data_IF_335595392310
#
_entry.id   IF_335595392310
#
_cell.length_a   1.000
_cell.length_b   1.000
_cell.length_c   1.000
_cell.angle_alpha   90.00
_cell.angle_beta   90.00
_cell.angle_gamma   90.00
#
_symmetry.space_group_name_H-M   'P 1'
#
loop_
_entity.id
_entity.type
_entity.pdbx_description
1 polymer ?
#
# COMPACT_ATOMS: atom_id res chain seq x y z
N UNK A 1 46.89 19.81 4.77
CA UNK A 1 45.85 19.87 5.85
C UNK A 1 46.14 18.80 6.88
N UNK A 2 46.11 18.69 8.04
CA UNK A 2 46.52 16.74 8.51
C UNK A 2 45.22 16.41 8.11
N UNK A 3 45.20 15.17 7.72
CA UNK A 3 44.01 13.95 7.33
C UNK A 3 42.95 13.93 8.83
N UNK A 4 43.37 13.99 9.44
CA UNK A 4 42.75 14.17 10.80
C UNK A 4 41.56 15.27 10.72
N UNK A 5 42.29 16.55 10.45
CA UNK A 5 41.18 17.72 10.54
C UNK A 5 40.04 17.61 9.41
N UNK A 6 40.73 17.08 7.89
CA UNK A 6 39.09 16.74 7.24
C UNK A 6 38.38 15.51 7.86
N UNK A 7 38.57 14.36 7.98
CA UNK A 7 37.49 13.67 8.99
C UNK A 7 36.68 14.62 9.84
N UNK A 8 37.47 15.44 10.78
CA UNK A 8 36.61 15.48 11.90
C UNK A 8 35.07 16.67 10.79
N UNK A 9 35.71 17.77 9.91
CA UNK A 9 34.89 18.54 9.20
C UNK A 9 34.06 17.39 8.16
N UNK A 10 34.18 16.58 8.00
CA UNK A 10 33.58 15.98 6.88
C UNK A 10 32.27 15.21 7.54
N UNK A 11 32.56 14.59 8.63
CA UNK A 11 31.63 13.51 9.10
C UNK A 11 30.25 14.51 9.77
N UNK A 12 30.75 15.39 10.58
CA UNK A 12 28.97 16.35 10.77
C UNK A 12 28.78 16.56 9.67
N UNK A 13 29.13 17.14 8.20
CA UNK A 13 28.26 17.62 7.37
C UNK A 13 27.43 16.35 6.75
N UNK A 14 28.07 15.43 6.60
CA UNK A 14 27.36 13.74 5.64
C UNK A 14 26.25 13.68 6.94
N UNK A 15 26.47 13.55 8.42
CA UNK A 15 25.41 13.61 9.39
C UNK A 15 24.55 14.38 8.94
N UNK A 16 25.06 15.87 8.88
CA UNK A 16 23.57 16.87 8.66
C UNK A 16 22.87 16.07 7.26
N UNK A 17 23.05 16.00 6.20
CA UNK A 17 22.80 15.65 4.74
C UNK A 17 21.95 15.07 4.80
N UNK A 18 22.41 13.55 5.82
CA UNK A 18 21.56 12.47 5.53
C UNK A 18 20.41 12.78 6.75
N UNK A 19 20.78 13.83 7.61
CA UNK A 19 19.12 13.72 8.46
C UNK A 19 18.23 14.99 7.64
N UNK A 20 18.83 15.79 6.98
CA UNK A 20 18.45 16.36 6.05
C UNK A 20 17.39 15.76 5.06
N UNK A 21 18.55 14.58 4.40
CA UNK A 21 17.40 14.15 3.64
C UNK A 21 16.33 13.16 3.88
N UNK A 22 16.12 12.69 5.29
CA UNK A 22 15.55 11.56 6.01
C UNK A 22 14.22 12.38 6.37
N UNK A 23 14.59 13.94 6.74
CA UNK A 23 13.80 15.08 7.20
C UNK A 23 12.80 15.16 6.33
N UNK A 24 13.45 15.16 4.78
CA UNK A 24 12.65 15.72 3.40
C UNK A 24 11.60 14.37 3.05
N UNK A 25 12.18 13.58 3.47
CA UNK A 25 11.87 12.22 3.12
C UNK A 25 10.35 11.78 4.14
N UNK A 26 10.39 12.53 5.11
CA UNK A 26 9.59 12.12 5.70
C UNK A 26 8.25 13.29 6.00
N UNK A 27 9.10 14.26 5.34
CA UNK A 27 7.89 15.71 4.48
C UNK A 27 7.43 15.45 3.17
N UNK A 28 8.05 14.79 2.64
CA UNK A 28 7.28 14.31 1.63
C UNK A 28 5.73 14.08 2.08
N UNK A 29 4.90 14.68 2.11
CA UNK A 29 3.35 14.44 2.15
C UNK A 29 3.33 13.79 0.98
N UNK A 30 3.09 12.60 1.02
CA UNK A 30 2.40 11.45 0.14
C UNK A 30 1.50 12.64 -0.89
N UNK A 31 2.02 12.67 -1.91
CA UNK A 31 1.71 13.74 -3.55
C UNK A 31 0.33 13.39 -3.62
N UNK A 32 -0.66 14.00 -3.57
CA UNK A 32 -1.84 13.58 -3.85
C UNK A 32 -2.09 13.29 -5.04
N UNK A 33 -2.59 12.15 -5.13
CA UNK A 33 -2.56 11.11 -6.72
C UNK A 33 -3.23 11.54 -7.81
N UNK A 34 -2.74 12.69 -8.77
CA UNK A 34 -3.35 13.09 -10.20
C UNK A 34 -4.00 12.11 -10.73
N UNK A 35 -5.36 12.36 -10.87
CA UNK A 35 -5.85 11.31 -11.73
C UNK A 35 -6.83 11.97 -12.55
N UNK A 36 -6.62 12.31 -14.58
CA UNK A 36 -7.47 13.23 -14.90
C UNK A 36 -8.19 12.16 -15.46
N UNK A 37 -9.39 12.62 -15.69
CA UNK A 37 -11.02 11.59 -16.97
C UNK A 37 -10.26 12.20 -18.14
N UNK A 38 -10.90 11.51 -18.81
CA UNK A 38 -10.89 11.02 -20.32
C UNK A 38 -12.34 11.99 -20.56
N UNK A 39 -12.06 12.73 -21.99
CA UNK A 39 -13.44 13.88 -22.60
C UNK A 39 -14.17 12.37 -23.12
N UNK A 40 -15.10 11.89 -22.88
CA UNK A 40 -16.70 11.53 -23.34
C UNK A 40 -16.70 11.64 -24.78
N UNK A 41 -16.45 10.47 -25.75
CA UNK A 41 -16.41 11.63 -27.25
C UNK A 41 -17.24 10.12 -27.80
N UNK A 42 -17.80 8.94 -27.66
CA UNK A 42 -18.55 7.99 -27.29
C UNK A 42 -19.49 7.66 -26.42
N UNK A 43 -21.06 7.20 -26.78
CA UNK A 43 -21.93 6.54 -26.10
C UNK A 43 -21.52 5.35 -24.89
N UNK A 44 -22.09 6.22 -23.54
CA UNK A 44 -22.18 4.91 -22.37
C UNK A 44 -23.58 4.35 -22.40
N UNK A 45 -23.56 3.18 -22.53
CA UNK A 45 -24.44 2.34 -22.01
C UNK A 45 -24.19 2.25 -21.00
N UNK A 46 -25.10 2.14 -19.22
CA UNK A 46 -24.76 2.06 -17.87
C UNK A 46 -25.38 0.72 -18.16
N UNK A 47 -24.80 -0.34 -18.01
CA UNK A 47 -25.54 -1.89 -17.84
C UNK A 47 -24.46 -2.60 -17.35
N UNK A 48 -23.09 -2.26 -16.85
CA UNK A 48 -22.25 -3.48 -16.03
C UNK A 48 -21.24 -3.87 -16.71
N UNK A 49 -21.34 -3.36 -18.36
CA UNK A 49 -20.15 -4.20 -18.91
C UNK A 49 -20.07 -3.70 -19.92
N UNK A 50 -18.56 -4.00 -20.85
CA UNK A 50 -17.97 -3.42 -21.50
C UNK A 50 -18.76 -3.84 -23.31
N UNK A 51 -19.86 -2.88 -23.61
CA UNK A 51 -21.29 -3.39 -24.43
C UNK A 51 -20.57 -2.85 -25.35
N UNK A 52 -19.62 -2.26 -26.03
CA UNK A 52 -18.77 -2.78 -27.24
C UNK A 52 -17.21 -2.11 -27.01
N UNK A 53 -16.32 -2.50 -27.99
CA UNK A 53 -15.03 -1.66 -27.37
C UNK A 53 -14.40 -0.75 -27.73
N UNK A 54 -15.64 0.38 -28.45
CA UNK A 54 -14.83 1.45 -28.70
C UNK A 54 -15.33 2.13 -27.21
N UNK A 55 -16.38 1.74 -26.25
CA UNK A 55 -17.33 2.70 -25.39
C UNK A 55 -16.35 2.90 -24.37
N UNK A 56 -15.50 2.92 -24.10
CA UNK A 56 -14.45 3.76 -22.70
C UNK A 56 -12.94 3.87 -23.98
N UNK A 57 -12.77 3.63 -25.12
CA UNK A 57 -11.38 4.42 -25.87
C UNK A 57 -11.14 5.62 -25.38
N UNK A 58 -11.80 6.39 -24.69
CA UNK A 58 -11.48 7.99 -24.62
C UNK A 58 -11.55 8.53 -23.31
N UNK A 59 -11.48 7.27 -22.41
CA UNK A 59 -11.18 7.33 -20.79
C UNK A 59 -10.12 7.62 -20.57
N UNK A 60 -9.65 8.05 -19.55
CA UNK A 60 -8.32 7.63 -18.83
C UNK A 60 -8.21 6.35 -17.92
N UNK A 61 -7.31 5.80 -18.08
CA UNK A 61 -7.61 4.23 -17.43
C UNK A 61 -6.30 4.49 -16.37
N UNK A 62 -6.71 4.25 -15.05
CA UNK A 62 -5.68 3.42 -13.87
C UNK A 62 -6.07 2.31 -13.16
N UNK A 63 -5.05 2.08 -13.16
CA UNK A 63 -4.60 0.35 -12.47
C UNK A 63 -4.80 1.12 -10.98
N UNK A 64 -5.67 -0.10 -9.99
CA UNK A 64 -6.11 0.27 -8.99
C UNK A 64 -5.07 -0.84 -7.79
N UNK A 65 -4.52 -2.20 -8.36
CA UNK A 65 -4.19 -2.89 -8.23
C UNK A 65 -3.66 -3.77 -9.28
N UNK A 66 -3.48 -5.57 -8.96
CA UNK A 66 -3.30 -6.08 -10.21
C UNK A 66 -5.05 -6.82 -10.52
N UNK A 67 -6.01 -6.33 -9.65
CA UNK A 67 -7.27 -7.15 -10.18
C UNK A 67 -8.34 -6.06 -10.21
N UNK A 68 -8.02 -5.04 -10.10
CA UNK A 68 -9.03 -3.60 -10.45
C UNK A 68 -8.23 -2.63 -11.16
N UNK A 69 -9.05 -2.42 -12.75
CA UNK A 69 -8.68 -1.12 -13.21
C UNK A 69 -9.69 -0.14 -13.47
N UNK A 70 -9.86 0.85 -13.02
CA UNK A 70 -10.95 2.66 -13.31
C UNK A 70 -10.96 2.77 -14.88
N UNK A 71 -11.33 3.35 -15.32
CA UNK A 71 -12.14 4.22 -16.25
C UNK A 71 -12.28 5.21 -15.87
N UNK A 72 -11.66 6.40 -16.18
CA UNK A 72 -12.80 7.76 -15.78
C UNK A 72 -12.99 8.66 -17.05
N UNK A 73 -14.13 9.23 -17.16
CA UNK A 73 -14.42 10.28 -18.61
C UNK A 73 -15.69 10.81 -17.75
N UNK A 74 -15.24 12.37 -18.37
CA UNK A 74 -16.25 13.34 -18.36
C UNK A 74 -17.04 13.74 -19.70
N UNK A 75 -17.91 14.02 -19.36
CA UNK A 75 -18.62 15.28 -20.99
C UNK A 75 -18.86 16.83 -20.01
N UNK A 76 -19.79 17.52 -20.25
CA UNK A 76 -19.71 18.66 -19.78
C UNK A 76 -20.75 18.38 -19.12
N UNK A 77 -21.14 17.29 -18.41
CA UNK A 77 -22.79 17.44 -17.19
C UNK A 77 -22.73 16.21 -16.51
N UNK A 78 -22.00 15.33 -17.40
CA UNK A 78 -21.58 13.83 -16.47
C UNK A 78 -20.47 13.43 -16.30
N UNK A 79 -20.03 13.07 -14.89
CA UNK A 79 -18.99 11.86 -15.06
C UNK A 79 -19.19 10.58 -14.82
N UNK A 80 -18.41 10.31 -15.71
CA UNK A 80 -18.87 8.37 -16.28
C UNK A 80 -17.58 7.77 -15.46
N UNK A 81 -17.69 6.64 -14.36
CA UNK A 81 -17.20 5.80 -13.53
C UNK A 81 -17.09 4.12 -13.98
N UNK A 82 -16.04 3.80 -14.73
CA UNK A 82 -16.22 2.44 -14.76
C UNK A 82 -15.16 1.68 -13.85
N UNK A 83 -15.42 0.59 -13.55
CA UNK A 83 -14.70 -0.03 -12.19
C UNK A 83 -14.92 -1.68 -12.63
N UNK A 84 -13.65 -2.25 -13.57
CA UNK A 84 -13.58 -3.43 -13.93
C UNK A 84 -12.31 -4.51 -12.72
N UNK A 85 -13.07 -4.95 -12.10
CA UNK A 85 -13.19 -6.25 -11.09
C UNK A 85 -12.38 -7.11 -11.38
N UNK A 86 -11.35 -7.58 -12.57
CA UNK A 86 -11.45 -9.24 -12.52
C UNK A 86 -10.74 -9.58 -11.81
N UNK A 87 -9.88 -9.43 -10.60
CA UNK A 87 -10.18 -10.53 -9.64
C UNK A 87 -11.79 -11.09 -8.85
N UNK A 88 -12.78 -10.15 -9.01
CA UNK A 88 -14.12 -10.45 -8.39
C UNK A 88 -14.58 -11.50 -9.51
N UNK A 89 -14.43 -12.64 -9.42
CA UNK A 89 -14.88 -13.78 -10.16
C UNK A 89 -16.44 -14.68 -9.59
N UNK A 90 -16.60 -14.05 -8.28
CA UNK A 90 -17.36 -14.72 -6.96
C UNK A 90 -18.75 -13.69 -7.03
N UNK A 91 -19.83 -14.63 -6.85
CA UNK A 91 -21.01 -14.09 -7.15
C UNK A 91 -21.81 -13.52 -5.85
N UNK A 92 -20.85 -13.07 -4.89
CA UNK A 92 -21.12 -12.82 -3.16
C UNK A 92 -20.76 -11.30 -2.89
N UNK A 93 -21.66 -10.58 -2.03
CA UNK A 93 -20.96 -9.97 -1.64
C UNK A 93 -19.95 -8.27 -1.97
N UNK A 94 -20.30 -7.67 -3.32
CA UNK A 94 -19.35 -7.02 -4.26
C UNK A 94 -19.61 -5.66 -4.12
N UNK A 95 -19.16 -5.19 -3.34
CA UNK A 95 -19.48 -3.60 -3.00
C UNK A 95 -18.07 -2.53 -3.58
N UNK A 96 -19.24 -1.63 -3.76
CA UNK A 96 -18.27 -0.19 -4.72
C UNK A 96 -19.13 0.84 -3.94
N UNK A 97 -17.83 1.50 -3.64
CA UNK A 97 -18.45 3.19 -3.15
C UNK A 97 -17.23 4.04 -3.32
N UNK A 98 -17.42 5.23 -3.69
CA UNK A 98 -16.78 6.10 -4.58
C UNK A 98 -16.77 7.36 -3.66
N UNK A 99 -16.43 8.43 -2.99
CA UNK A 99 -16.08 9.84 -2.36
C UNK A 99 -15.88 10.73 -3.00
N UNK A 100 -16.48 11.88 -2.35
CA UNK A 100 -15.66 13.18 -3.28
C UNK A 100 -15.66 14.19 -2.32
N UNK A 101 -14.55 14.67 -2.06
CA UNK A 101 -14.25 15.94 -1.76
C UNK A 101 -14.43 17.12 -3.03
N UNK A 102 -15.54 17.85 -2.93
CA UNK A 102 -16.10 18.38 -3.57
C UNK A 102 -15.47 19.95 -3.67
N UNK A 103 -15.29 20.40 -3.01
CA UNK A 103 -14.66 21.84 -2.38
C UNK A 103 -12.79 21.63 -2.47
N UNK A 104 -12.37 20.19 -2.45
CA UNK A 104 -11.21 20.30 -2.55
C UNK A 104 -9.75 20.69 -1.58
N UNK A 105 -10.69 21.00 -0.54
CA UNK A 105 -10.34 22.08 0.98
C UNK A 105 -10.16 21.03 2.21
N UNK A 106 -10.06 19.41 1.86
CA UNK A 106 -9.69 18.48 2.80
C UNK A 106 -10.33 18.96 3.90
N UNK A 107 -11.60 19.47 3.90
CA UNK A 107 -12.81 19.50 4.82
C UNK A 107 -13.86 18.41 4.73
N UNK A 108 -14.43 17.94 5.58
CA UNK A 108 -15.58 17.26 5.79
C UNK A 108 -16.65 18.18 5.83
N UNK A 109 -17.20 18.71 4.83
CA UNK A 109 -17.92 19.78 4.45
C UNK A 109 -19.76 19.61 4.45
N UNK A 110 -20.65 19.58 5.79
CA UNK A 110 -21.86 18.89 6.31
C UNK A 110 -22.27 19.22 4.89
N UNK A 111 -22.82 18.28 4.10
CA UNK A 111 -24.14 18.57 3.40
C UNK A 111 -23.72 18.35 1.87
N UNK A 112 -22.60 18.93 1.59
CA UNK A 112 -22.22 18.99 0.35
C UNK A 112 -21.53 17.84 -0.06
N UNK A 113 -20.34 17.18 0.41
CA UNK A 113 -20.01 15.96 0.24
C UNK A 113 -20.47 14.96 0.21
N UNK A 114 -20.27 14.19 -1.63
CA UNK A 114 -21.48 13.07 -1.95
C UNK A 114 -20.68 11.83 -1.81
N UNK A 115 -21.17 10.98 -1.66
CA UNK A 115 -20.57 9.52 -1.77
C UNK A 115 -22.13 8.87 -2.46
N UNK A 116 -21.19 7.75 -3.35
CA UNK A 116 -22.17 6.37 -4.05
C UNK A 116 -21.53 5.48 -4.36
N UNK A 117 -22.56 4.69 -3.85
CA UNK A 117 -22.29 3.40 -3.38
C UNK A 117 -23.06 2.29 -4.50
N UNK A 118 -23.02 0.89 -4.99
CA UNK A 118 -23.58 -0.09 -5.51
C UNK A 118 -23.10 -1.01 -4.72
N UNK A 119 -23.69 -1.51 -4.55
CA UNK A 119 -24.15 -2.85 -3.36
C UNK A 119 -24.51 -3.20 -1.64
N UNK A 120 -23.40 -1.70 -1.41
CA UNK A 120 -23.85 -1.28 0.39
C UNK A 120 -25.24 -0.75 0.41
N UNK A 121 -25.90 -0.70 -0.82
CA UNK A 121 -27.39 -0.15 -0.77
C UNK A 121 -28.77 -0.91 -0.17
N UNK A 122 -29.00 0.13 0.66
CA UNK A 122 -30.96 -0.27 0.76
C UNK A 122 -31.91 -0.73 -0.21
N UNK A 123 -31.29 -0.13 -1.57
CA UNK A 123 -31.69 0.26 -2.62
C UNK A 123 -31.10 -0.39 -3.72
N UNK A 124 -32.08 -1.68 -4.66
CA UNK A 124 -31.46 -2.23 -5.49
C UNK A 124 -31.11 -1.03 -7.04
N UNK A 125 -29.72 -0.87 -7.49
CA UNK A 125 -29.55 -0.01 -8.19
C UNK A 125 -28.42 1.19 -8.16
N UNK A 126 -28.17 1.43 -7.01
CA UNK A 126 -27.49 1.81 -5.98
C UNK A 126 -27.67 2.93 -5.09
N UNK A 127 -27.08 3.50 -4.53
CA UNK A 127 -27.14 5.07 -3.27
C UNK A 127 -26.54 5.90 -3.10
N UNK A 128 -27.38 6.95 -3.22
CA UNK A 128 -26.48 8.35 -3.02
C UNK A 128 -27.01 8.98 -1.76
N UNK A 129 -25.23 9.33 -1.25
CA UNK A 129 -25.47 9.64 0.34
C UNK A 129 -24.52 10.87 -0.07
N UNK A 130 -25.30 11.70 1.13
CA UNK A 130 -24.33 13.01 1.38
C UNK A 130 -23.68 13.34 2.70
N UNK A 131 -22.68 13.95 3.19
CA UNK A 131 -21.96 14.20 4.45
C UNK A 131 -23.37 14.49 5.47
N UNK A 132 -23.63 14.53 6.59
CA UNK A 132 -24.52 14.37 7.65
C UNK A 132 -23.81 15.60 8.13
N UNK A 133 -24.97 16.57 8.49
CA UNK A 133 -24.83 17.78 9.25
C UNK A 133 -23.58 17.87 10.22
N UNK A 134 -23.17 16.92 10.29
CA UNK A 134 -22.15 16.80 11.67
C UNK A 134 -20.82 17.41 11.35
N UNK A 135 -20.65 17.16 10.02
CA UNK A 135 -19.18 17.77 9.57
C UNK A 135 -17.76 16.15 10.04
N UNK A 136 -18.47 15.01 11.08
CA UNK A 136 -17.54 13.89 11.46
C UNK A 136 -17.10 12.97 10.52
N UNK A 137 -15.53 13.06 9.77
CA UNK A 137 -15.57 12.49 8.73
C UNK A 137 -16.13 10.92 8.21
N UNK A 138 -16.49 10.99 7.25
CA UNK A 138 -17.28 9.70 6.82
C UNK A 138 -18.75 9.63 7.26
N UNK A 139 -19.43 10.30 7.99
CA UNK A 139 -20.61 9.98 8.58
C UNK A 139 -21.82 10.34 7.75
N UNK A 140 -21.87 9.68 6.90
CA UNK A 140 -22.44 9.92 5.58
C UNK A 140 -24.57 9.16 6.08
N UNK A 141 -24.94 10.48 5.64
CA UNK A 141 -26.57 9.93 5.44
C UNK A 141 -26.85 9.46 4.49
N UNK A 142 -28.29 8.61 3.97
CA UNK A 142 -28.42 7.77 3.09
C UNK A 142 -29.39 8.92 2.50
N UNK A 143 -29.41 9.57 1.45
CA UNK A 143 -29.78 10.87 0.43
C UNK A 143 -30.90 9.55 -0.28
N UNK A 144 -31.04 8.98 -1.55
CA UNK A 144 -31.80 8.59 -1.66
C UNK A 144 -31.16 7.79 -2.82
N UNK A 145 -31.98 6.46 -3.92
CA UNK A 145 -31.42 5.46 -4.26
C UNK A 145 -31.24 6.46 -5.58
N UNK A 146 -30.37 5.95 -6.89
CA UNK A 146 -30.24 6.37 -7.97
C UNK A 146 -30.84 6.82 -8.94
N UNK A 147 -32.05 6.76 -9.07
CA UNK A 147 -33.23 7.36 -10.18
C UNK A 147 -33.91 8.42 -9.02
N UNK A 148 -33.29 8.89 -8.07
CA UNK A 148 -33.84 10.52 -7.31
C UNK A 148 -33.50 11.56 -8.09
N UNK A 149 -32.18 11.60 -8.64
CA UNK A 149 -31.94 12.40 -9.94
C UNK A 149 -31.48 11.97 -11.74
N UNK A 150 -31.98 13.12 -12.48
CA UNK A 150 -31.71 13.06 -13.60
C UNK A 150 -30.55 12.62 -13.57
N UNK A 151 -30.23 12.18 -14.63
CA UNK A 151 -29.44 11.64 -15.19
C UNK A 151 -28.20 10.87 -14.20
N UNK A 152 -28.64 10.64 -13.07
CA UNK A 152 -27.88 9.52 -11.91
C UNK A 152 -28.14 8.08 -12.38
N UNK A 153 -27.05 7.62 -12.39
CA UNK A 153 -27.51 6.02 -12.94
C UNK A 153 -26.31 5.04 -13.05
N UNK A 154 -26.87 3.79 -11.89
CA UNK A 154 -25.49 2.86 -12.22
C UNK A 154 -25.93 1.70 -12.11
N UNK A 155 -24.96 0.45 -13.06
CA UNK A 155 -25.29 -0.77 -12.85
C UNK A 155 -23.76 -1.30 -12.65
N UNK A 156 -24.27 -2.94 -12.47
CA UNK A 156 -23.18 -3.72 -12.14
C UNK A 156 -23.34 -5.11 -12.49
N UNK A 157 -22.47 -5.68 -13.33
CA UNK A 157 -22.74 -7.51 -13.70
C UNK A 157 -22.14 -8.14 -14.17
N UNK A 158 -21.79 -9.37 -14.06
CA UNK A 158 -20.81 -10.50 -14.20
C UNK A 158 -20.75 -10.54 -15.48
N UNK A 159 -19.38 -9.69 -16.15
CA UNK A 159 -19.27 -9.77 -17.65
C UNK A 159 -17.65 -10.09 -18.23
N UNK A 160 -17.33 -9.97 -19.11
CA UNK A 160 -15.85 -10.35 -19.84
C UNK A 160 -15.48 -8.44 -20.22
N UNK A 161 -14.10 -8.25 -20.27
CA UNK A 161 -13.73 -7.14 -20.23
C UNK A 161 -12.53 -7.14 -21.61
N UNK A 162 -11.82 -6.11 -22.21
CA UNK A 162 -10.54 -6.27 -22.79
C UNK A 162 -9.24 -6.92 -21.54
N UNK A 163 -9.23 -6.56 -20.78
CA UNK A 163 -8.73 -7.05 -19.16
C UNK A 163 -8.65 -8.25 -19.10
N UNK A 164 -9.79 -9.09 -19.30
CA UNK A 164 -10.36 -10.54 -18.56
C UNK A 164 -11.36 -10.94 -19.16
N UNK A 165 -11.07 -12.38 -19.71
CA UNK A 165 -12.29 -13.35 -20.62
C UNK A 165 -12.73 -13.97 -19.91
N UNK A 166 -12.24 -14.19 -18.09
CA UNK A 166 -13.07 -14.87 -17.23
C UNK A 166 -14.28 -13.35 -17.44
N UNK A 167 -15.26 -13.87 -16.60
CA UNK A 167 -16.25 -13.11 -16.25
C UNK A 167 -16.29 -13.24 -14.55
N UNK A 168 -16.47 -11.70 -14.65
CA UNK A 168 -15.95 -10.82 -13.44
C UNK A 168 -17.07 -9.62 -13.39
N UNK A 169 -17.09 -9.28 -11.98
CA UNK A 169 -17.67 -8.08 -11.56
C UNK A 169 -16.99 -7.11 -12.17
N UNK A 170 -18.35 -6.15 -12.77
CA UNK A 170 -17.95 -5.14 -13.24
C UNK A 170 -19.08 -3.67 -12.56
N UNK A 171 -19.10 -2.12 -12.70
CA UNK A 171 -19.39 -1.62 -11.77
C UNK A 171 -19.78 -0.43 -12.79
N UNK A 172 -20.55 0.31 -13.43
CA UNK A 172 -20.72 1.36 -14.02
C UNK A 172 -21.59 2.21 -13.38
N UNK A 173 -21.28 3.67 -13.42
CA UNK A 173 -22.13 4.85 -12.87
C UNK A 173 -21.93 5.69 -13.44
N UNK A 174 -23.35 6.63 -13.81
CA UNK A 174 -23.10 8.04 -14.16
C UNK A 174 -22.88 9.00 -13.34
N UNK A 175 -22.86 9.98 -13.02
CA UNK A 175 -22.93 10.98 -12.10
C UNK A 175 -23.31 12.70 -13.03
N UNK A 176 -24.66 12.87 -12.44
CA UNK A 176 -24.05 14.69 -13.02
C UNK A 176 -23.30 15.37 -12.18
N UNK A 177 -22.58 15.82 -12.69
CA UNK A 177 -21.68 16.87 -12.20
C UNK A 177 -22.11 18.33 -11.39
N UNK A 178 -23.58 18.87 -11.95
CA UNK A 178 -23.90 19.40 -11.07
C UNK A 178 -24.90 18.86 -9.65
N UNK A 179 -24.95 17.47 -9.74
CA UNK A 179 -25.24 16.93 -8.25
C UNK A 179 -24.34 17.05 -7.17
N UNK A 180 -23.31 16.65 -7.40
CA UNK A 180 -21.59 16.88 -6.84
C UNK A 180 -21.22 18.25 -7.01
N UNK A 181 -21.86 19.29 -7.66
CA UNK A 181 -21.15 20.53 -7.74
C UNK A 181 -19.90 20.99 -8.17
N UNK A 182 -19.63 20.29 -9.05
CA UNK A 182 -18.47 20.78 -10.11
C UNK A 182 -18.55 21.67 -11.38
N UNK A 183 -17.70 21.31 -12.00
CA UNK A 183 -18.11 21.61 -13.18
C UNK A 183 -16.64 20.75 -14.58
N UNK A 184 -16.84 20.50 -15.48
CA UNK A 184 -15.57 20.51 -16.02
C UNK A 184 -14.32 21.68 -16.00
N UNK A 185 -13.13 20.80 -15.65
CA UNK A 185 -11.88 21.81 -15.46
C UNK A 185 -11.67 21.68 -14.15
N UNK A 186 -12.60 21.37 -13.24
CA UNK A 186 -12.51 21.49 -11.73
C UNK A 186 -11.66 20.06 -11.26
N UNK A 187 -11.09 20.70 -10.25
CA UNK A 187 -9.98 19.37 -9.74
C UNK A 187 -10.78 19.20 -8.30
N UNK A 188 -10.92 17.89 -7.80
CA UNK A 188 -11.51 16.87 -6.76
C UNK A 188 -11.44 16.34 -5.93
N UNK A 189 -11.26 15.97 -4.51
CA UNK A 189 -10.80 15.15 -4.03
C UNK A 189 -11.20 13.78 -4.29
N UNK A 190 -10.81 12.44 -4.59
CA UNK A 190 -11.40 11.39 -5.35
C UNK A 190 -11.03 10.15 -4.33
N UNK A 191 -11.71 9.46 -3.71
CA UNK A 191 -11.62 8.05 -2.71
C UNK A 191 -12.16 6.99 -3.48
N UNK A 192 -12.07 6.21 -3.61
CA UNK A 192 -12.75 4.58 -4.19
C UNK A 192 -12.50 3.44 -3.18
N UNK A 193 -13.61 2.81 -3.19
CA UNK A 193 -13.59 1.75 -1.87
C UNK A 193 -14.23 0.66 -2.51
N UNK A 194 -13.52 -0.68 -2.47
CA UNK A 194 -13.77 -1.55 -3.41
C UNK A 194 -13.40 -2.71 -2.74
N UNK A 195 -14.01 -3.92 -3.20
CA UNK A 195 -13.57 -5.26 -2.75
C UNK A 195 -14.87 -6.40 -3.24
N UNK A 196 -14.41 -7.39 -3.58
CA UNK A 196 -14.96 -8.76 -2.87
C UNK A 196 -15.10 -8.97 -1.39
N UNK A 197 -15.83 -8.75 -0.68
CA UNK A 197 -15.63 -9.09 0.88
C UNK A 197 -15.32 -10.83 0.88
N UNK A 198 -15.35 -11.11 0.47
CA UNK A 198 -15.24 -12.21 0.42
C UNK A 198 -14.19 -13.54 0.58
N UNK A 199 -13.04 -12.29 -0.49
CA UNK A 199 -11.40 -12.51 -0.47
C UNK A 199 -11.08 -11.91 0.62
N UNK A 200 -11.14 -11.17 2.15
CA UNK A 200 -10.64 -10.35 2.86
C UNK A 200 -9.63 -9.37 2.37
N UNK A 201 -9.85 -9.11 1.55
CA UNK A 201 -8.64 -8.09 0.89
C UNK A 201 -9.94 -6.91 0.35
N UNK A 202 -10.14 -5.71 1.64
CA UNK A 202 -10.47 -4.80 0.80
C UNK A 202 -9.23 -3.82 -0.12
N UNK A 203 -9.36 -3.52 -0.78
CA UNK A 203 -9.06 -2.08 -1.89
C UNK A 203 -9.29 -0.74 -1.88
N UNK A 204 -8.67 -0.08 -1.64
CA UNK A 204 -8.89 1.48 -1.51
C UNK A 204 -8.01 2.31 -2.60
N UNK A 205 -8.55 3.04 -2.93
CA UNK A 205 -7.72 4.12 -3.96
C UNK A 205 -7.67 5.60 -3.54
N UNK A 206 -6.51 5.64 -3.51
CA UNK A 206 -5.18 5.78 -3.68
C UNK A 206 -4.82 4.80 -2.50
N UNK A 207 -4.05 3.72 -2.62
CA UNK A 207 -3.66 2.46 -1.68
C UNK A 207 -3.20 2.61 -0.81
N UNK A 208 -2.60 4.01 -0.25
CA UNK A 208 -2.40 4.61 1.35
C UNK A 208 -3.51 5.58 1.34
N UNK A 209 -4.39 5.78 0.96
CA UNK A 209 -5.69 6.77 1.75
C UNK A 209 -5.98 6.17 2.81
N UNK A 210 -6.72 6.87 3.40
CA UNK A 210 -7.45 7.10 4.91
C UNK A 210 -9.06 7.51 4.42
N UNK A 211 -10.08 6.85 4.84
CA UNK A 211 -11.34 7.27 4.18
C UNK A 211 -11.62 8.42 5.08
N UNK A 212 -11.12 8.75 6.02
CA UNK A 212 -11.55 9.73 7.23
C UNK A 212 -10.65 10.94 6.81
N UNK A 213 -9.65 10.59 6.35
CA UNK A 213 -8.56 11.79 6.09
C UNK A 213 -8.53 11.77 4.28
N UNK A 214 -8.80 13.02 4.10
CA UNK A 214 -9.44 13.94 2.55
C UNK A 214 -7.89 14.23 1.99
N UNK A 215 -6.96 14.34 2.96
CA UNK A 215 -5.78 14.92 2.63
C UNK A 215 -4.53 13.89 2.22
N UNK A 216 -5.48 12.59 1.91
CA UNK A 216 -4.91 11.66 1.65
C UNK A 216 -5.26 10.90 0.28
N UNK A 217 -6.76 11.19 -0.28
CA UNK A 217 -7.30 11.03 -1.01
C UNK A 217 -6.55 11.47 -2.62
N UNK A 218 -6.79 10.62 -3.45
CA UNK A 218 -6.61 11.04 -5.11
C UNK A 218 -7.27 12.51 -5.27
N UNK A 219 -6.61 13.54 -6.16
CA UNK A 219 -7.17 14.48 -6.87
C UNK A 219 -7.84 13.93 -8.62
N UNK A 220 -8.84 14.35 -8.34
CA UNK A 220 -9.57 14.03 -9.90
C UNK A 220 -9.72 15.45 -10.49
N UNK A 221 -8.59 15.14 -11.93
CA UNK A 221 -8.78 16.71 -12.71
C UNK A 221 -10.07 15.95 -13.74
N UNK A 222 -11.05 16.99 -13.88
CA UNK A 222 -12.18 16.59 -15.08
C UNK A 222 -11.38 17.48 -15.89
N UNK A 223 -11.44 16.39 -17.05
CA UNK A 223 -11.31 17.05 -18.63
C UNK A 223 -12.21 18.19 -19.09
N UNK A 224 -11.46 19.64 -19.78
CA UNK A 224 -12.46 20.63 -19.71
C UNK A 224 -12.89 20.97 -21.40
N UNK A 225 -12.13 19.95 -21.70
CA UNK A 225 -12.93 19.68 -23.68
C UNK A 225 -12.42 18.84 -24.03
N UNK A 226 -12.74 18.23 -24.98
CA UNK A 226 -12.64 17.19 -26.01
C UNK A 226 -11.20 16.85 -26.50
N UNK A 227 -10.10 16.88 -25.30
CA UNK A 227 -8.82 16.70 -25.62
C UNK A 227 -8.77 15.15 -25.63
N UNK A 228 -8.47 14.15 -26.78
CA UNK A 228 -8.88 13.16 -26.61
C UNK A 228 -7.25 12.37 -25.49
N UNK A 229 -7.94 11.59 -24.30
CA UNK A 229 -7.49 11.24 -23.24
C UNK A 229 -6.02 10.96 -23.51
N UNK A 230 -4.93 11.57 -22.32
CA UNK A 230 -3.33 11.02 -22.56
C UNK A 230 -3.58 9.80 -21.81
N UNK A 231 -3.18 8.49 -22.48
CA UNK A 231 -2.89 7.59 -21.36
C UNK A 231 -1.44 7.68 -20.85
N UNK A 232 -2.34 8.46 -19.35
CA UNK A 232 -1.16 9.11 -18.07
C UNK A 232 -0.57 7.23 -17.70
N UNK A 233 0.37 6.57 -18.35
CA UNK A 233 1.54 5.82 -18.26
C UNK A 233 2.01 6.70 -17.08
N UNK A 234 1.67 6.02 -16.20
CA UNK A 234 2.45 5.82 -14.74
C UNK A 234 4.10 5.56 -15.02
N UNK A 235 4.93 5.62 -15.55
CA UNK A 235 6.30 6.15 -15.57
C UNK A 235 6.74 6.07 -14.31
N UNK A 236 7.24 5.51 -14.02
CA UNK A 236 8.00 5.54 -12.05
C UNK A 236 9.02 6.46 -12.15
N UNK A 237 8.41 7.41 -12.54
CA UNK A 237 9.10 8.71 -12.15
C UNK A 237 9.52 9.33 -10.97
N UNK A 238 8.34 8.64 -10.04
CA UNK A 238 8.97 9.45 -8.59
C UNK A 238 9.99 8.37 -8.00
N UNK A 239 9.98 7.77 -8.13
CA UNK A 239 10.93 6.35 -7.44
C UNK A 239 12.46 6.35 -8.12
N UNK A 240 12.47 6.73 -9.40
CA UNK A 240 13.64 6.78 -10.22
C UNK A 240 14.89 7.66 -9.81
N UNK A 241 14.04 9.14 -9.36
CA UNK A 241 15.19 10.08 -8.67
C UNK A 241 15.39 9.98 -7.30
N UNK A 242 15.21 8.92 -6.55
CA UNK A 242 15.15 8.63 -4.77
C UNK A 242 16.12 7.37 -5.44
N UNK A 243 16.14 6.36 -6.70
CA UNK A 243 17.50 5.85 -7.25
C UNK A 243 18.69 6.31 -7.44
N UNK A 244 18.65 7.71 -7.96
CA UNK A 244 19.73 8.42 -8.56
C UNK A 244 20.42 9.58 -7.71
N UNK A 245 19.99 9.91 -6.91
CA UNK A 245 20.19 10.77 -5.97
C UNK A 245 20.71 9.46 -4.51
N UNK A 246 20.29 8.34 -4.62
CA UNK A 246 20.82 7.26 -3.37
C UNK A 246 22.56 7.02 -4.14
N UNK A 247 22.44 6.85 -5.75
CA UNK A 247 23.71 6.05 -6.29
C UNK A 247 24.25 7.41 -6.24
N UNK A 248 24.03 9.13 -6.48
CA UNK A 248 25.17 9.87 -6.26
C UNK A 248 26.10 9.83 -4.93
N UNK A 249 24.76 9.66 -3.52
CA UNK A 249 25.93 9.54 -2.42
C UNK A 249 26.70 8.40 -2.12
N UNK A 250 26.00 7.58 -2.57
CA UNK A 250 26.93 6.16 -2.88
C UNK A 250 27.93 6.47 -3.30
N UNK A 251 28.29 6.88 -4.57
CA UNK A 251 29.24 7.09 -5.38
C UNK A 251 30.56 7.93 -4.41
N UNK A 252 29.47 8.94 -4.30
CA UNK A 252 30.56 9.98 -2.97
C UNK A 252 30.94 9.26 -1.49
N UNK A 253 30.43 8.58 -1.20
CA UNK A 253 30.82 7.61 0.08
C UNK A 253 32.23 6.96 -0.48
N UNK A 254 31.88 6.08 -1.52
CA UNK A 254 32.87 5.11 -2.00
C UNK A 254 34.07 6.02 -2.32
N UNK A 255 33.84 7.05 -3.02
CA UNK A 255 35.48 8.03 -3.48
C UNK A 255 36.08 8.35 -1.98
N UNK A 256 35.50 9.01 -1.31
CA UNK A 256 36.09 9.13 0.22
C UNK A 256 36.64 8.02 0.65
N UNK A 257 36.33 6.86 0.92
CA UNK A 257 37.02 5.24 1.39
C UNK A 257 38.00 5.23 0.30
N UNK A 258 37.92 5.11 -1.03
CA UNK A 258 38.66 5.10 -1.75
C UNK A 258 40.39 5.85 -1.42
N UNK A 259 40.23 7.40 -1.14
CA UNK A 259 41.04 8.22 -0.98
C UNK A 259 41.39 7.80 0.33
N UNK A 260 40.60 7.36 1.20
CA UNK A 260 41.71 7.23 2.51
C UNK A 260 42.07 6.08 2.75
N UNK A 261 41.75 5.12 1.83
CA UNK A 261 42.65 4.04 2.01
C UNK A 261 43.55 4.57 1.52
N UNK A 262 44.04 5.02 -0.07
CA UNK A 262 45.39 4.74 -0.40
C UNK A 262 46.06 5.92 0.19
N UNK A 263 45.69 7.01 1.52
CA UNK A 263 45.94 7.31 1.73
C UNK A 263 46.64 6.72 3.41
N UNK A 264 46.17 5.68 4.00
CA UNK A 264 46.48 4.47 4.69
C UNK A 264 47.44 3.99 4.26
N UNK A 265 47.56 3.82 2.99
CA UNK A 265 48.62 2.90 2.66
C UNK A 265 50.31 3.20 2.66
N UNK A 266 49.92 4.97 2.37
CA UNK A 266 51.41 5.59 2.23
C UNK A 266 51.75 6.19 4.17
N UNK A 267 51.00 6.15 4.82
CA UNK A 267 51.87 6.07 6.01
C UNK A 267 52.19 5.10 6.66
N UNK A 268 51.67 3.86 6.06
CA UNK A 268 51.98 2.38 6.78
C UNK A 268 53.24 1.57 6.41
N UNK A 269 53.61 1.96 5.20
CA UNK A 269 55.43 2.24 5.39
C UNK A 269 56.31 2.28 5.97
N UNK A 270 55.91 3.13 6.79
CA UNK A 270 56.93 4.22 7.82
C UNK A 270 56.82 2.81 9.38
N UNK A 271 56.67 2.45 9.29
CA UNK A 271 56.31 1.41 10.59
C UNK A 271 56.33 0.12 10.80
N UNK A 272 57.38 -0.74 11.02
CA UNK A 272 57.49 -1.98 10.94
C UNK A 272 56.49 -2.40 12.65
N UNK A 273 55.62 -3.28 12.95
CA UNK A 273 55.65 -3.97 13.80
C UNK A 273 54.99 -5.44 14.34
N UNK A 274 55.63 -6.11 14.88
CA UNK A 274 55.35 -7.26 15.59
C UNK A 274 54.52 -8.16 15.54
N UNK A 275 53.97 -9.16 15.27
CA UNK A 275 52.75 -9.45 15.30
C UNK A 275 52.34 -9.96 17.16
N UNK A 276 51.10 -9.75 17.57
CA UNK A 276 50.92 -9.90 18.87
C UNK A 276 49.10 -10.79 18.31
N UNK A 277 49.00 -11.48 18.53
CA UNK A 277 47.95 -12.39 18.67
C UNK A 277 47.22 -12.00 20.04
N UNK A 278 45.85 -11.92 20.13
CA UNK A 278 45.19 -12.04 21.13
C UNK A 278 43.37 -12.06 20.81
N UNK A 279 42.74 -12.92 20.68
CA UNK A 279 41.42 -13.20 20.67
C UNK A 279 41.02 -13.21 22.21
N UNK A 280 39.79 -12.34 22.58
CA UNK A 280 39.03 -12.68 23.78
C UNK A 280 37.37 -12.98 23.59
N UNK A 281 37.23 -14.51 24.14
CA UNK A 281 35.74 -14.93 24.07
C UNK A 281 35.15 -13.77 24.90
N UNK A 282 33.58 -13.70 24.48
CA UNK A 282 32.99 -12.91 24.56
C UNK A 282 31.69 -13.35 24.21
N UNK A 283 30.79 -14.23 24.49
CA UNK A 283 29.39 -15.08 24.21
C UNK A 283 28.98 -15.39 25.44
N UNK A 284 28.37 -14.89 26.55
CA UNK A 284 27.30 -14.95 27.58
C UNK A 284 26.32 -13.65 27.76
N UNK A 285 25.16 -13.66 27.57
CA UNK A 285 24.06 -13.24 27.71
C UNK A 285 23.41 -12.60 26.57
N UNK A 286 22.75 -12.97 25.73
CA UNK A 286 21.59 -12.52 24.80
C UNK A 286 20.65 -12.74 25.58
N UNK A 287 19.24 -11.81 25.26
CA UNK A 287 18.54 -11.85 25.76
C UNK A 287 17.25 -12.87 24.84
N UNK A 288 15.84 -12.91 25.15
CA UNK A 288 15.17 -13.98 24.37
C UNK A 288 14.91 -13.49 22.98
N UNK A 289 14.86 -12.24 23.41
CA UNK A 289 14.88 -11.25 21.90
C UNK A 289 15.78 -11.66 20.51
N UNK A 290 16.70 -11.26 21.25
CA UNK A 290 18.18 -11.55 20.80
C UNK A 290 18.63 -12.69 20.13
N UNK A 291 17.59 -13.71 20.93
CA UNK A 291 17.89 -15.10 20.48
C UNK A 291 16.75 -15.64 19.26
N UNK A 292 15.45 -15.05 19.59
CA UNK A 292 14.82 -15.58 18.65
C UNK A 292 15.21 -14.51 16.63
N UNK A 293 15.58 -13.53 17.30
CA UNK A 293 16.48 -12.08 16.09
C UNK A 293 17.59 -13.42 15.09
N UNK A 294 18.07 -13.91 16.40
CA UNK A 294 19.33 -14.83 15.50
C UNK A 294 18.54 -16.00 15.25
N UNK A 295 17.68 -16.43 15.67
CA UNK A 295 17.28 -17.90 14.96
C UNK A 295 16.47 -17.60 13.78
N UNK A 296 15.87 -16.25 13.39
CA UNK A 296 15.40 -15.61 12.38
C UNK A 296 16.07 -15.21 11.47
N UNK A 297 17.34 -14.81 11.71
CA UNK A 297 18.41 -14.54 11.03
C UNK A 297 19.46 -15.57 10.21
N UNK A 298 19.72 -16.58 11.15
CA UNK A 298 20.62 -17.78 11.28
C UNK A 298 20.36 -19.05 10.51
N UNK A 299 18.57 -19.20 10.72
CA UNK A 299 18.71 -20.82 10.31
C UNK A 299 17.15 -20.52 8.99
N UNK A 300 16.80 -19.83 8.52
CA UNK A 300 16.12 -20.08 6.62
C UNK A 300 17.44 -19.67 6.07
N UNK A 301 18.22 -20.75 5.93
CA UNK A 301 19.06 -21.06 4.41
C UNK A 301 18.38 -20.47 3.53
N UNK A 302 19.07 -19.21 2.70
CA UNK A 302 18.74 -19.01 1.42
C UNK A 302 18.10 -20.27 0.47
N UNK A 303 19.40 -21.04 0.19
CA UNK A 303 19.35 -22.29 0.21
C UNK A 303 17.78 -23.25 0.06
N UNK A 304 17.25 -23.07 0.84
CA UNK A 304 15.62 -24.05 1.63
C UNK A 304 14.87 -22.68 0.83
N UNK A 305 14.59 -21.08 0.85
CA UNK A 305 13.46 -20.06 0.56
C UNK A 305 13.97 -20.52 -1.61
N UNK A 306 14.87 -21.03 -2.07
CA UNK A 306 15.56 -20.94 -3.50
C UNK A 306 14.84 -22.25 -3.64
N UNK A 307 14.32 -23.09 -2.93
CA UNK A 307 13.78 -25.02 -3.32
C UNK A 307 12.46 -24.82 -3.36
N UNK A 308 12.09 -23.41 -2.61
CA UNK A 308 10.24 -23.25 -3.01
C UNK A 308 10.02 -22.44 -3.46
N UNK A 309 10.57 -22.90 -5.04
CA UNK A 309 9.82 -22.39 -6.39
C UNK A 309 8.78 -23.00 -7.09
N UNK A 310 7.59 -22.89 -6.27
CA UNK A 310 6.57 -23.61 -7.11
C UNK A 310 5.33 -22.36 -6.77
N UNK A 311 4.12 -22.34 -8.08
CA UNK A 311 2.99 -21.70 -7.63
C UNK A 311 2.28 -22.12 -6.86
N UNK A 312 2.14 -23.10 -6.19
CA UNK A 312 1.25 -23.27 -4.97
C UNK A 312 1.72 -21.86 -3.63
N UNK A 313 2.61 -21.52 -3.84
CA UNK A 313 2.87 -20.26 -2.67
C UNK A 313 2.08 -19.54 -2.67
N UNK A 314 1.49 -18.74 -3.40
CA UNK A 314 -0.05 -17.58 -3.55
C UNK A 314 -0.91 -18.66 -3.15
N UNK A 315 -1.01 -19.69 -3.06
CA UNK A 315 -2.30 -20.11 -2.67
C UNK A 315 -2.08 -20.24 -1.30
N UNK A 316 -1.21 -20.13 -0.60
CA UNK A 316 -0.74 -20.82 0.77
C UNK A 316 -0.82 -19.66 1.53
N UNK A 317 -0.21 -18.67 0.95
CA UNK A 317 -0.57 -17.35 1.60
C UNK A 317 -1.49 -16.31 1.61
N UNK A 318 -2.61 -17.02 1.26
CA UNK A 318 -4.34 -16.37 1.28
C UNK A 318 -4.77 -17.34 2.63
N UNK A 319 -4.10 -18.09 3.67
CA UNK A 319 -5.01 -18.08 4.54
C UNK A 319 -4.39 -17.86 5.93
N UNK A 320 -4.88 -16.91 6.40
CA UNK A 320 -4.65 -16.52 8.18
C UNK A 320 -3.04 -15.80 8.65
N UNK A 321 -2.71 -14.74 7.93
CA UNK A 321 -1.68 -14.00 9.14
C UNK A 321 -2.90 -12.69 10.08
N UNK A 322 -2.57 -13.25 10.99
CA UNK A 322 -2.78 -12.79 12.33
C UNK A 322 -3.68 -13.32 12.82
N UNK A 323 -4.02 -14.64 12.83
CA UNK A 323 -4.83 -15.95 14.09
C UNK A 323 -3.48 -16.62 14.73
N UNK A 324 -3.39 -16.53 15.88
CA UNK A 324 -2.69 -17.75 16.15
C UNK A 324 -3.35 -19.40 16.99
N UNK A 325 -3.33 -19.99 16.21
CA UNK A 325 -3.81 -21.10 16.82
C UNK A 325 -3.53 -21.51 17.70
N UNK A 326 -4.87 -22.18 18.65
CA UNK A 326 -5.36 -22.34 19.94
C UNK A 326 -4.38 -23.40 20.28
N UNK A 327 -3.52 -24.55 19.74
CA UNK A 327 -2.43 -25.06 19.86
C UNK A 327 -1.16 -24.52 20.52
N UNK A 328 -1.21 -23.42 19.61
CA UNK A 328 0.17 -22.41 19.94
C UNK A 328 0.05 -21.79 21.29
N UNK A 329 -0.94 -21.35 21.54
CA UNK A 329 -1.39 -20.56 22.75
C UNK A 329 -1.04 -21.36 24.09
N UNK A 330 -1.44 -22.83 23.67
CA UNK A 330 -1.56 -23.78 24.87
C UNK A 330 -0.29 -24.10 25.16
N UNK A 331 0.14 -24.46 23.67
CA UNK A 331 1.81 -24.98 24.52
C UNK A 331 3.05 -23.70 25.39
N UNK A 332 2.28 -22.25 24.31
CA UNK A 332 3.38 -20.87 25.16
C UNK A 332 3.06 -21.06 26.22
N UNK A 333 1.92 -20.93 26.92
CA UNK A 333 1.45 -20.78 28.42
C UNK A 333 2.15 -21.72 29.22
N UNK A 334 2.33 -23.19 28.48
CA UNK A 334 3.26 -24.14 29.30
C UNK A 334 4.79 -23.73 29.12
N UNK A 335 5.47 -22.80 29.00
CA UNK A 335 6.41 -22.44 29.02
C UNK A 335 7.01 -21.81 29.88
N UNK A 336 8.02 -22.28 30.81
CA UNK A 336 8.65 -21.69 32.07
C UNK A 336 9.42 -20.57 31.74
N UNK A 337 8.24 -19.60 31.46
CA UNK A 337 9.25 -18.09 31.07
C UNK A 337 8.00 -17.22 31.68
N UNK A 338 8.73 -15.63 32.01
CA UNK A 338 7.60 -14.78 32.64
C UNK A 338 6.08 -14.53 32.02
N UNK A 339 4.64 -14.06 32.47
CA UNK A 339 3.61 -13.87 31.54
C UNK A 339 4.24 -12.46 30.24
N UNK A 340 5.00 -11.71 30.70
CA UNK A 340 5.21 -10.32 29.94
C UNK A 340 6.05 -11.16 28.97
N UNK A 341 6.86 -11.86 29.15
CA UNK A 341 7.73 -12.66 27.68
C UNK A 341 7.01 -13.38 26.49
N UNK A 342 5.94 -14.20 27.37
CA UNK A 342 4.47 -14.94 26.70
C UNK A 342 3.94 -13.60 25.99
N UNK A 343 3.77 -12.51 26.52
CA UNK A 343 2.92 -11.92 25.78
C UNK A 343 3.74 -11.37 23.98
N UNK A 344 5.32 -10.99 24.89
CA UNK A 344 5.85 -10.05 23.61
C UNK A 344 6.15 -11.43 22.76
N UNK A 345 6.28 -13.04 22.34
CA UNK A 345 6.83 -13.95 21.98
C UNK A 345 4.92 -13.69 21.04
N UNK A 346 3.68 -13.63 21.72
CA UNK A 346 3.03 -13.73 21.00
C UNK A 346 2.60 -12.59 19.87
N UNK A 347 2.85 -11.52 20.00
CA UNK A 347 3.01 -10.26 19.32
C UNK A 347 3.93 -10.49 18.14
N UNK A 348 5.14 -11.44 18.25
CA UNK A 348 5.51 -11.90 17.41
C UNK A 348 5.23 -12.66 16.21
N UNK A 349 4.35 -13.72 17.00
CA UNK A 349 3.85 -14.76 16.66
C UNK A 349 2.67 -14.63 15.23
N UNK A 350 1.76 -13.34 15.91
CA UNK A 350 0.77 -13.25 14.92
C UNK A 350 1.03 -12.75 13.62
N UNK A 351 2.10 -11.90 13.33
CA UNK A 351 3.08 -11.97 12.53
C UNK A 351 2.93 -12.21 11.40
N UNK A 352 3.28 -14.01 11.81
CA UNK A 352 3.40 -15.08 10.83
C UNK A 352 2.46 -15.86 10.58
N UNK A 353 2.87 -16.88 9.57
CA UNK A 353 2.32 -17.87 8.49
C UNK A 353 2.04 -19.15 10.07
N UNK A 354 1.05 -19.46 9.79
CA UNK A 354 0.74 -20.26 10.61
C UNK A 354 2.22 -21.52 11.08
N UNK A 355 2.47 -22.00 9.78
CA UNK A 355 3.19 -22.92 9.85
C UNK A 355 4.69 -22.53 10.16
N UNK A 356 4.88 -21.44 10.19
CA UNK A 356 6.09 -20.66 10.69
C UNK A 356 6.07 -20.66 12.47
N UNK A 357 4.96 -19.85 12.69
CA UNK A 357 4.59 -20.20 14.41
C UNK A 357 4.85 -21.13 15.29
N UNK A 358 4.32 -22.58 14.28
CA UNK A 358 4.83 -24.19 14.72
C UNK A 358 6.56 -24.33 15.20
N UNK A 359 6.93 -24.25 13.83
CA UNK A 359 8.24 -24.17 14.12
C UNK A 359 9.17 -23.20 14.87
N UNK A 360 9.16 -21.83 14.55
CA UNK A 360 9.53 -21.07 15.85
C UNK A 360 9.27 -21.50 17.28
N UNK A 361 7.64 -22.40 17.83
CA UNK A 361 7.59 -22.19 19.05
C UNK A 361 8.50 -23.52 19.57
N UNK A 362 8.66 -24.56 18.62
CA UNK A 362 9.23 -25.86 18.64
C UNK A 362 10.72 -25.11 18.87
N UNK A 363 11.24 -24.85 18.71
CA UNK A 363 12.38 -24.22 18.63
C UNK A 363 13.10 -23.43 20.19
N UNK A 364 11.84 -22.78 20.35
CA UNK A 364 11.87 -21.91 21.72
C UNK A 364 12.08 -22.73 22.54
N UNK A 365 10.67 -23.78 22.66
CA UNK A 365 10.90 -24.85 23.62
C UNK A 365 12.13 -25.82 23.98
N UNK A 366 12.81 -25.95 22.91
CA UNK A 366 13.98 -26.57 22.95
C UNK A 366 15.18 -25.93 23.37
N UNK A 367 15.15 -24.40 23.04
CA UNK A 367 16.47 -23.83 23.69
C UNK A 367 16.52 -23.15 24.92
N UNK A 368 14.73 -23.31 25.22
CA UNK A 368 14.73 -23.22 26.84
C UNK A 368 15.55 -24.42 27.63
N UNK A 369 14.78 -25.72 27.34
CA UNK A 369 15.32 -26.78 27.33
C UNK A 369 16.68 -27.02 28.06
N UNK A 370 17.34 -26.68 26.76
CA UNK A 370 18.46 -26.96 26.40
C UNK A 370 19.32 -25.80 27.47
N UNK A 371 18.89 -24.54 27.88
CA UNK A 371 19.46 -23.80 28.73
C UNK A 371 19.51 -24.18 30.46
N UNK A 372 18.23 -24.67 31.10
CA UNK A 372 18.10 -24.97 32.27
C UNK A 372 18.65 -26.16 32.68
N UNK A 373 19.93 -27.17 31.67
CA UNK A 373 20.71 -28.46 31.86
C UNK A 373 21.71 -27.93 32.06
N UNK A 374 22.27 -26.48 32.43
CA UNK A 374 23.50 -26.10 32.64
C UNK A 374 23.42 -24.97 33.92
N UNK A 375 22.76 -25.80 34.66
CA UNK A 375 22.58 -24.90 36.29
C UNK A 375 22.61 -26.12 37.13
N UNK A 376 22.41 -27.95 37.00
CA UNK A 376 23.03 -28.70 37.61
C UNK A 376 24.59 -29.08 38.44
#
# INVERSE_FOLDING_TARGET
MNSKKITLILLPISIGLLIFLIVELLLISPQSLNINSGWKTENVLIDGAFTNDSEWDDASITQINSDAILYLKNDASNLYIFLDVIGDTGGSDNRFRIQFDTGNDEIWTPGNESAFSYSDGLFEGGTHYVENTTGIPGDYIIHCPFNCHSNLTGDANFSTSPNSIQNHQIYEIQIPLSLIGVNKGDQIGFFLYGGPFDLSFEYHYPSVADQFDMNTWAQLILAPTQAKGIIDFFVLSDTSWHFVLFFIVAISIAGVLVISKQYIFVDTQSKRIEPYTFLPEKFIHLSIKEKLQQAIEHNISIEEFEKLDSPDLMHLLGSEIGVISPEIKKQLLQLPISEGEKDEILQELVRLPIELQEKLLTQLEKSILTNNRGFD
#
